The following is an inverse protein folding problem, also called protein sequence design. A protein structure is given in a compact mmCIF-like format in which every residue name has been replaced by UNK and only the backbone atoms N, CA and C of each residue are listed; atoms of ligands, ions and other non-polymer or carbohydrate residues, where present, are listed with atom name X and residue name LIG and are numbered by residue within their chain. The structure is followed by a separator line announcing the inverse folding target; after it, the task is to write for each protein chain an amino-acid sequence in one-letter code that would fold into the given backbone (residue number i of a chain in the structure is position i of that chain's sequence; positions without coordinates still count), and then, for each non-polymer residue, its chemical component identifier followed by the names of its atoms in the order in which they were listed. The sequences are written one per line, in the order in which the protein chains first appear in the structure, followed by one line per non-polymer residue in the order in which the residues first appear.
data_IF_433494354594
#
_entry.id   IF_433494354594
#
_cell.length_a   1.000
_cell.length_b   1.000
_cell.length_c   1.000
_cell.angle_alpha   90.00
_cell.angle_beta   90.00
_cell.angle_gamma   90.00
#
_symmetry.space_group_name_H-M   'P 1'
#
loop_
_entity.id
_entity.type
_entity.pdbx_description
1 polymer ?
#
# COMPACT_ATOMS: atom_id res chain seq x y z
N UNK A 1 -9.21 11.17 -14.11
CA UNK A 1 -10.39 10.62 -13.50
C UNK A 1 -9.13 10.26 -12.36
N UNK A 2 -9.21 11.51 -10.60
CA UNK A 2 -8.12 11.16 -9.92
C UNK A 2 -8.84 10.33 -8.74
N UNK A 3 -7.32 9.59 -8.20
CA UNK A 3 -8.37 8.48 -7.34
C UNK A 3 -7.77 8.47 -6.40
N UNK A 4 -7.40 9.54 -5.56
CA UNK A 4 -6.69 10.08 -4.81
C UNK A 4 -7.58 9.97 -3.30
N UNK A 5 -6.96 9.18 -2.57
CA UNK A 5 -8.19 8.99 -0.73
C UNK A 5 -9.01 7.84 -1.25
N UNK A 6 -8.70 6.93 -2.41
CA UNK A 6 -9.58 5.95 -3.06
C UNK A 6 -8.97 4.69 -2.57
N UNK A 7 -9.78 3.07 -1.94
CA UNK A 7 -9.29 2.29 -1.70
C UNK A 7 -9.13 1.26 -2.83
N UNK A 8 -7.92 0.52 -3.69
CA UNK A 8 -8.00 0.07 -4.38
C UNK A 8 -7.97 -1.67 -3.55
N UNK A 9 -8.96 -2.00 -3.78
CA UNK A 9 -9.53 -3.80 -3.33
C UNK A 9 -9.23 -4.73 -4.00
N UNK A 10 -7.91 -5.59 -3.64
CA UNK A 10 -7.59 -6.38 -4.67
C UNK A 10 -9.00 -7.63 -4.84
N UNK A 11 -8.81 -7.89 -6.11
CA UNK A 11 -10.17 -8.79 -6.37
C UNK A 11 -9.87 -10.32 -6.00
N UNK A 12 -10.67 -11.51 -5.51
CA UNK A 12 -10.05 -12.87 -4.82
C UNK A 12 -9.64 -13.63 -5.48
N UNK A 13 -9.46 -13.06 -7.03
CA UNK A 13 -8.90 -13.84 -8.01
C UNK A 13 -7.41 -13.15 -8.84
N UNK A 14 -6.75 -12.33 -8.21
CA UNK A 14 -5.81 -11.35 -8.42
C UNK A 14 -5.02 -12.31 -8.30
N UNK A 15 -4.03 -12.39 -9.76
CA UNK A 15 -2.46 -13.19 -9.79
C UNK A 15 -1.63 -12.74 -9.43
N UNK A 16 -1.34 -11.89 -8.97
CA UNK A 16 0.03 -11.33 -8.31
C UNK A 16 -0.01 -11.23 -6.73
N UNK A 17 0.42 -12.41 -6.40
CA UNK A 17 0.82 -12.76 -4.82
C UNK A 17 0.78 -11.54 -3.89
N UNK A 18 1.42 -10.78 -4.29
CA UNK A 18 2.01 -9.44 -3.53
C UNK A 18 0.61 -8.58 -2.87
N UNK A 19 -0.23 -8.47 -4.14
CA UNK A 19 -1.19 -8.08 -3.69
C UNK A 19 -2.92 -8.69 -3.87
N UNK A 20 -2.48 -10.26 -3.62
CA UNK A 20 -3.73 -11.30 -3.10
C UNK A 20 -4.46 -10.71 -2.13
N UNK A 21 -5.71 -10.69 -2.26
CA UNK A 21 -6.04 -9.94 -0.71
C UNK A 21 -5.91 -8.87 -0.08
N UNK A 22 -5.29 -7.86 -0.96
CA UNK A 22 -4.59 -6.28 0.16
C UNK A 22 -5.86 -5.77 -0.35
N UNK A 23 -5.20 -4.80 0.95
CA UNK A 23 -6.24 -3.23 0.63
C UNK A 23 -5.08 -1.91 0.32
N UNK A 24 -4.88 -1.35 -0.84
CA UNK A 24 -3.97 -0.06 -0.37
C UNK A 24 -5.39 0.79 -0.80
N UNK A 25 -4.27 1.99 -0.20
CA UNK A 25 -5.07 3.82 0.34
C UNK A 25 -4.04 4.41 -1.17
N UNK A 26 -4.53 5.24 -1.96
CA UNK A 26 -4.41 5.92 -2.82
C UNK A 26 -4.44 7.04 -2.02
N UNK A 27 -2.54 7.41 -1.89
CA UNK A 27 -2.18 8.60 -1.22
C UNK A 27 -2.21 10.01 -2.43
N UNK A 28 -1.47 9.36 -3.93
CA UNK A 28 -0.87 10.49 -4.86
C UNK A 28 -1.45 10.10 -5.91
N UNK A 29 -2.11 10.81 -7.11
CA UNK A 29 -2.00 10.23 -8.40
C UNK A 29 -1.56 11.34 -9.02
N UNK A 30 -0.42 11.17 -9.87
CA UNK A 30 0.19 12.40 -10.47
C UNK A 30 0.00 11.59 -12.18
N UNK A 31 -0.18 12.48 -13.32
CA UNK A 31 -0.17 12.44 -14.29
C UNK A 31 1.05 11.82 -15.41
N UNK A 32 2.53 12.09 -14.58
CA UNK A 32 3.33 11.97 -15.90
C UNK A 32 4.70 10.99 -14.53
N UNK A 33 4.20 10.97 -13.10
CA UNK A 33 4.63 9.96 -11.92
C UNK A 33 3.75 8.79 -11.65
N UNK A 34 3.15 8.65 -11.98
CA UNK A 34 1.94 8.08 -11.89
C UNK A 34 1.40 7.86 -10.55
N UNK A 35 0.51 6.15 -9.80
CA UNK A 35 0.19 6.56 -8.78
C UNK A 35 0.78 5.99 -7.30
N UNK A 36 0.97 6.75 -6.28
CA UNK A 36 1.36 5.88 -5.09
C UNK A 36 0.13 5.71 -4.08
N UNK A 37 0.21 4.60 -3.25
CA UNK A 37 -0.54 4.05 -2.30
C UNK A 37 0.34 3.29 -1.37
N UNK A 38 -0.50 2.90 -0.42
CA UNK A 38 0.07 2.26 1.13
C UNK A 38 -0.69 0.91 1.23
N UNK A 39 -0.14 -0.36 0.90
CA UNK A 39 -1.08 -1.20 1.73
C UNK A 39 -1.40 -1.21 3.15
N UNK A 40 -2.48 -1.26 3.70
CA UNK A 40 -2.78 -0.82 5.03
C UNK A 40 -3.37 -2.58 5.92
N UNK A 41 -3.47 -3.96 4.67
CA UNK A 41 -3.71 -4.53 5.70
C UNK A 41 -2.47 -6.01 5.41
N UNK A 42 -1.50 -5.45 5.32
CA UNK A 42 -0.50 -6.77 5.60
C UNK A 42 0.89 -6.50 6.81
N UNK A 43 0.57 -6.23 7.58
CA UNK A 43 1.39 -6.26 9.03
C UNK A 43 2.63 -7.20 8.72
N UNK A 44 3.99 -6.16 8.98
CA UNK A 44 4.80 -6.51 9.06
C UNK A 44 5.61 -7.22 10.61
N UNK A 45 6.65 -8.14 10.41
CA UNK A 45 7.06 -8.39 11.55
C UNK A 45 7.86 -7.95 12.40
N UNK A 46 7.65 -6.80 12.36
CA UNK A 46 9.00 -5.71 12.69
C UNK A 46 8.32 -4.56 13.55
N UNK A 47 8.58 -4.08 14.61
CA UNK A 47 7.45 -2.97 15.55
C UNK A 47 8.55 -1.92 14.94
N UNK A 48 7.33 -0.69 15.27
CA UNK A 48 8.05 0.52 15.38
C UNK A 48 9.05 0.63 15.78
N UNK A 49 9.01 0.34 17.36
CA UNK A 49 10.02 0.17 18.63
C UNK A 49 11.66 -0.19 17.66
N UNK A 50 12.05 -1.23 17.12
CA UNK A 50 12.44 -1.97 15.85
C UNK A 50 13.12 -0.72 15.07
N UNK A 51 12.05 -0.67 14.73
CA UNK A 51 12.73 0.82 13.29
C UNK A 51 13.15 1.87 14.17
N UNK A 52 12.53 2.61 14.71
CA UNK A 52 13.35 3.83 15.08
C UNK A 52 14.64 3.25 16.21
N UNK A 53 14.90 2.27 16.25
CA UNK A 53 16.15 1.68 16.98
C UNK A 53 17.29 2.07 15.99
N UNK A 54 16.63 1.75 14.51
CA UNK A 54 17.83 1.74 13.40
C UNK A 54 17.93 3.03 12.65
N UNK A 55 17.27 3.95 12.84
CA UNK A 55 17.33 5.29 12.27
C UNK A 55 18.48 6.35 13.37
N UNK A 56 18.43 6.09 14.30
CA UNK A 56 19.53 6.10 15.56
C UNK A 56 20.85 5.53 15.20
#
# INVERSE_FOLDING_TARGET
MNLKNHFLIAMPRMSDPEFDHTVTLLCQQDQDMGSFGITINRPMNITLDDLFTQLD
#
